data_IF_325782061980
#
_entry.id   IF_325782061980
#
_cell.length_a   1.000
_cell.length_b   1.000
_cell.length_c   1.000
_cell.angle_alpha   90.00
_cell.angle_beta   90.00
_cell.angle_gamma   90.00
#
_symmetry.space_group_name_H-M   'P 1'
#
loop_
_entity.id
_entity.type
_entity.pdbx_description
1 polymer ?
#
# COMPACT_ATOMS: atom_id res chain seq x y z
N UNK A 1 8.31 19.30 -3.39
CA UNK A 1 9.61 18.45 -3.33
C UNK A 1 10.21 20.18 -3.10
N UNK A 2 11.05 20.18 -2.50
CA UNK A 2 12.44 21.22 -2.05
C UNK A 2 13.41 20.86 -1.80
N UNK A 3 14.69 21.48 -2.66
CA UNK A 3 16.03 21.26 -2.52
C UNK A 3 16.35 22.03 -1.73
N UNK A 4 17.33 21.27 -0.49
CA UNK A 4 17.68 22.07 0.59
C UNK A 4 18.72 22.34 0.55
N UNK A 5 19.92 21.50 -0.62
CA UNK A 5 21.20 21.76 -1.25
C UNK A 5 21.11 20.81 -2.81
N UNK A 6 22.24 20.95 -3.27
CA UNK A 6 22.51 20.66 -4.89
C UNK A 6 22.54 18.76 -4.61
N UNK A 7 22.80 18.19 -3.37
CA UNK A 7 22.70 16.91 -2.79
C UNK A 7 21.28 16.56 -2.55
N UNK A 8 20.49 17.63 -1.15
CA UNK A 8 19.85 17.15 -0.03
C UNK A 8 18.55 17.37 -1.11
N UNK A 9 17.43 16.43 -1.24
CA UNK A 9 16.16 16.98 -1.20
C UNK A 9 15.21 16.27 -0.35
N UNK A 10 14.09 17.49 0.27
CA UNK A 10 12.98 16.55 0.96
C UNK A 10 11.79 16.91 0.17
N UNK A 11 10.97 15.97 0.42
CA UNK A 11 9.74 15.96 0.07
C UNK A 11 8.25 15.88 1.13
N UNK A 12 7.25 16.69 1.18
CA UNK A 12 6.24 16.54 1.79
C UNK A 12 5.29 15.98 0.48
N UNK A 13 4.22 15.32 1.28
CA UNK A 13 2.81 15.14 0.24
C UNK A 13 1.18 14.92 0.96
N UNK A 14 0.23 15.64 0.68
CA UNK A 14 -0.76 15.16 1.55
C UNK A 14 -1.89 14.78 0.75
N UNK A 15 -2.56 13.91 0.57
CA UNK A 15 -3.86 13.31 0.23
C UNK A 15 -4.73 13.44 1.49
N UNK A 16 -5.49 14.44 1.28
CA UNK A 16 -6.83 14.35 2.11
C UNK A 16 -7.62 12.85 1.42
N UNK A 17 -8.52 12.83 2.36
CA UNK A 17 -10.16 11.55 2.23
C UNK A 17 -10.57 11.93 0.72
N UNK A 18 -10.64 11.03 0.18
CA UNK A 18 -11.33 11.24 -1.11
C UNK A 18 -12.73 10.59 -1.46
N UNK A 19 -13.65 11.45 -1.39
CA UNK A 19 -15.19 10.74 -1.51
C UNK A 19 -15.74 10.23 -2.83
N UNK A 20 -16.25 9.36 -2.72
CA UNK A 20 -16.19 8.34 -3.81
C UNK A 20 -17.64 8.43 -4.35
N UNK A 21 -18.17 8.07 -5.04
CA UNK A 21 -20.14 7.64 -5.22
C UNK A 21 -19.82 6.20 -4.59
N UNK A 22 -20.88 6.07 -4.08
CA UNK A 22 -21.80 4.93 -3.04
C UNK A 22 -21.71 3.81 -4.57
N UNK A 23 -21.40 2.87 -4.30
CA UNK A 23 -21.45 1.57 -4.84
C UNK A 23 -22.49 0.48 -4.72
N UNK A 24 -23.74 1.49 -5.60
CA UNK A 24 -24.82 0.52 -5.32
C UNK A 24 -25.43 -1.10 -5.40
N UNK A 25 -24.58 -1.19 -5.95
CA UNK A 25 -24.50 -2.91 -5.78
C UNK A 25 -23.91 -3.54 -4.83
N UNK A 26 -22.85 -2.72 -4.22
CA UNK A 26 -22.40 -3.24 -2.76
C UNK A 26 -23.11 -2.50 -1.32
N UNK A 27 -24.17 -1.93 -1.94
CA UNK A 27 -25.28 -1.62 -0.89
C UNK A 27 -25.73 -2.24 0.92
N UNK A 28 -25.76 -3.09 0.15
CA UNK A 28 -25.69 -4.81 1.33
C UNK A 28 -24.72 -5.28 1.95
N UNK A 29 -23.21 -4.65 1.54
CA UNK A 29 -22.05 -5.51 1.97
C UNK A 29 -21.58 -4.52 3.28
N UNK A 30 -21.18 -3.36 2.11
CA UNK A 30 -20.10 -2.33 2.88
C UNK A 30 -20.83 -1.18 3.67
N UNK A 31 -20.38 -0.33 4.71
CA UNK A 31 -21.37 0.49 5.65
C UNK A 31 -21.63 1.30 4.66
N UNK A 32 -22.25 2.30 5.17
CA UNK A 32 -22.43 3.48 4.93
C UNK A 32 -23.42 3.51 3.39
N UNK A 33 -24.15 2.33 3.11
CA UNK A 33 -24.81 1.61 2.07
C UNK A 33 -23.71 1.77 0.91
N UNK A 34 -22.78 1.20 0.95
CA UNK A 34 -22.28 0.82 -0.38
C UNK A 34 -20.79 1.79 -0.71
N UNK A 35 -20.84 2.59 0.63
CA UNK A 35 -19.20 3.41 0.66
C UNK A 35 -18.26 2.70 0.68
N UNK A 36 -17.15 3.72 0.15
CA UNK A 36 -16.06 3.05 0.09
C UNK A 36 -15.03 4.48 -0.79
N UNK A 37 -14.68 5.20 -0.04
CA UNK A 37 -13.84 6.44 0.07
C UNK A 37 -12.18 5.89 0.05
N UNK A 38 -11.62 6.51 -0.03
CA UNK A 38 -10.08 6.85 -0.38
C UNK A 38 -9.51 7.13 0.95
N UNK A 39 -8.68 6.24 1.71
CA UNK A 39 -8.24 7.03 2.74
C UNK A 39 -7.29 8.05 2.64
N UNK A 40 -7.52 9.28 3.93
CA UNK A 40 -6.61 9.91 3.88
C UNK A 40 -4.97 9.02 3.97
N UNK A 41 -4.00 9.89 3.55
CA UNK A 41 -2.48 9.39 3.97
C UNK A 41 -1.43 11.01 3.78
N UNK A 42 -0.41 10.63 4.52
CA UNK A 42 0.49 11.82 4.15
C UNK A 42 1.69 10.61 3.91
N UNK A 43 2.74 11.34 3.12
CA UNK A 43 4.33 11.39 3.42
C UNK A 43 5.26 12.06 3.68
N UNK A 44 6.59 12.00 4.54
CA UNK A 44 7.76 12.19 4.45
C UNK A 44 8.54 12.14 4.23
N UNK A 45 9.79 12.41 3.23
CA UNK A 45 10.68 12.06 2.54
C UNK A 45 12.09 12.45 2.19
N UNK A 46 13.32 12.02 2.29
CA UNK A 46 14.46 12.81 2.52
C UNK A 46 15.02 12.33 1.16
N UNK A 47 15.77 12.11 0.15
CA UNK A 47 16.82 12.05 -0.62
C UNK A 47 17.63 12.47 -0.28
N UNK A 48 18.92 11.96 -1.06
CA UNK A 48 20.36 12.03 -0.85
C UNK A 48 21.58 11.86 -1.92
N UNK A 49 21.91 12.55 -2.23
CA UNK A 49 23.28 12.56 -3.71
C UNK A 49 24.33 12.31 -3.29
N UNK A 50 24.54 10.70 -2.73
CA UNK A 50 25.92 10.19 -2.38
C UNK A 50 27.16 10.59 -3.24
N UNK A 51 26.72 10.07 -4.67
CA UNK A 51 27.73 10.46 -5.76
C UNK A 51 26.91 10.78 -6.86
N UNK A 52 27.58 11.78 -8.16
CA UNK A 52 27.00 12.08 -9.52
C UNK A 52 25.69 10.98 -10.14
N UNK A 53 26.44 9.94 -9.96
CA UNK A 53 25.44 8.64 -10.12
C UNK A 53 24.83 7.80 -9.39
N UNK A 54 24.86 8.01 -7.85
CA UNK A 54 24.36 7.50 -6.57
C UNK A 54 22.98 8.45 -5.94
N UNK A 55 21.93 7.75 -5.98
CA UNK A 55 21.20 8.55 -4.88
C UNK A 55 20.34 8.01 -4.03
N UNK A 56 19.55 8.08 -2.45
CA UNK A 56 19.27 7.38 -1.80
C UNK A 56 18.33 7.79 -1.37
N UNK A 57 16.82 7.62 -0.86
CA UNK A 57 15.61 7.87 -0.62
C UNK A 57 15.47 7.23 0.53
N UNK A 58 14.72 7.67 1.54
CA UNK A 58 14.45 7.54 2.93
C UNK A 58 12.62 8.22 2.82
N UNK A 59 11.69 7.61 2.53
CA UNK A 59 10.11 8.12 3.27
C UNK A 59 9.71 7.31 4.28
N UNK A 60 8.78 8.13 5.22
CA UNK A 60 7.81 7.71 5.77
C UNK A 60 6.43 7.71 5.42
N UNK A 61 5.76 7.23 5.11
CA UNK A 61 4.04 7.25 4.94
C UNK A 61 3.18 6.71 6.05
N UNK A 62 2.28 7.35 6.01
CA UNK A 62 0.65 6.88 7.16
C UNK A 62 -0.50 7.05 6.36
N UNK A 63 -1.52 5.76 6.34
CA UNK A 63 -1.99 5.54 5.98
C UNK A 63 -3.32 5.70 7.28
N UNK A 64 -4.60 6.42 6.64
CA UNK A 64 -5.18 6.46 8.02
C UNK A 64 -6.37 5.66 7.41
N UNK A 65 -6.38 4.14 7.07
CA UNK A 65 -7.49 3.63 6.69
C UNK A 65 -8.89 3.31 8.05
N UNK A 66 -8.34 3.74 8.90
CA UNK A 66 -9.73 3.88 9.75
C UNK A 66 -10.70 4.94 9.98
N UNK A 67 -10.61 5.81 9.02
CA UNK A 67 -11.16 7.09 7.90
C UNK A 67 -12.35 6.39 7.48
N UNK A 68 -12.27 5.61 6.68
CA UNK A 68 -13.45 4.71 5.58
C UNK A 68 -14.14 3.51 6.45
N UNK A 69 -15.03 4.26 7.14
CA UNK A 69 -16.17 2.77 7.59
C UNK A 69 -16.10 1.52 7.41
N UNK A 70 -16.23 1.82 5.68
CA UNK A 70 -16.09 0.16 5.30
C UNK A 70 -14.56 -0.49 5.81
N UNK A 71 -13.78 0.20 5.65
CA UNK A 71 -12.21 -0.15 5.78
C UNK A 71 -11.80 -0.03 7.71
N UNK A 72 -12.57 0.79 8.14
CA UNK A 72 -11.79 0.36 9.50
C UNK A 72 -13.32 -0.03 10.41
N UNK A 73 -14.28 0.07 10.23
CA UNK A 73 -15.31 -0.60 11.04
C UNK A 73 -14.67 -1.27 11.43
N UNK A 74 -15.12 -1.99 12.73
CA UNK A 74 -14.52 -3.79 13.31
C UNK A 74 -15.84 -4.11 12.40
N UNK A 75 -15.06 -5.62 12.25
CA UNK A 75 -15.75 -6.55 11.55
C UNK A 75 -17.12 -7.37 11.92
N UNK A 76 -16.33 -8.86 12.72
CA UNK A 76 -17.36 -9.24 13.77
C UNK A 76 -18.14 -8.85 14.36
N UNK A 77 -17.45 -7.64 14.99
CA UNK A 77 -17.89 -7.10 16.15
C UNK A 77 -19.18 -6.09 16.03
N UNK A 78 -18.86 -5.15 15.00
CA UNK A 78 -20.14 -4.64 14.22
C UNK A 78 -21.24 -5.63 13.47
N UNK A 79 -21.20 -6.42 13.07
CA UNK A 79 -21.86 -7.77 12.33
C UNK A 79 -23.80 -7.88 13.30
N UNK A 80 -23.80 -7.47 14.33
CA UNK A 80 -24.95 -7.34 14.93
C UNK A 80 -25.94 -5.51 14.42
N UNK A 81 -24.93 -4.76 13.83
CA UNK A 81 -25.71 -3.41 13.19
C UNK A 81 -25.96 -3.94 12.10
N UNK A 82 -26.04 -4.89 11.10
CA UNK A 82 -25.97 -5.34 10.22
C UNK A 82 -24.91 -4.81 8.67
N UNK A 83 -25.13 -5.64 7.97
CA UNK A 83 -24.19 -5.42 6.51
C UNK A 83 -24.96 -4.15 5.84
N UNK A 84 -23.94 -3.15 5.33
CA UNK A 84 -25.15 -1.91 4.71
C UNK A 84 -25.09 -0.56 5.12
N UNK A 85 -25.81 -1.03 6.81
CA UNK A 85 -25.95 0.15 7.75
C UNK A 85 -24.71 1.60 7.93
N UNK A 86 -25.15 2.08 8.64
CA UNK A 86 -24.32 3.52 8.89
C UNK A 86 -22.88 3.02 9.64
N UNK A 87 -22.88 1.98 10.85
CA UNK A 87 -22.36 1.72 11.62
C UNK A 87 -22.15 0.29 11.58
N UNK A 88 -22.20 -0.09 10.30
CA UNK A 88 -22.40 -1.78 9.78
C UNK A 88 -20.76 -2.29 9.83
N UNK A 89 -20.57 -3.40 9.79
CA UNK A 89 -19.10 -4.12 9.85
C UNK A 89 -18.32 -3.25 8.23
N UNK A 90 -17.44 -3.10 8.81
CA UNK A 90 -16.07 -2.99 7.73
C UNK A 90 -14.91 -4.19 7.80
N UNK A 91 -13.83 -4.00 7.26
CA UNK A 91 -12.58 -4.99 7.75
C UNK A 91 -11.65 -4.41 9.23
N UNK A 92 -12.39 -3.58 9.65
CA UNK A 92 -11.55 -3.29 11.00
C UNK A 92 -10.57 -3.23 10.81
N UNK A 93 -9.30 -2.56 9.70
CA UNK A 93 -8.16 -2.12 9.16
C UNK A 93 -7.70 -1.30 10.44
N UNK A 94 -7.05 -0.67 10.71
CA UNK A 94 -6.10 0.24 11.53
C UNK A 94 -5.35 0.54 10.56
N UNK A 95 -4.99 1.76 11.03
CA UNK A 95 -4.24 2.88 10.34
C UNK A 95 -2.63 2.24 9.99
N UNK A 96 -2.20 2.45 9.09
CA UNK A 96 -0.64 1.93 9.00
C UNK A 96 0.51 3.37 8.92
N UNK A 97 2.02 2.77 9.17
CA UNK A 97 3.14 3.31 8.88
C UNK A 97 3.75 2.68 8.07
N UNK A 98 4.24 2.83 6.86
CA UNK A 98 5.05 2.70 6.05
C UNK A 98 6.55 3.24 5.73
N UNK A 99 7.75 2.37 5.70
CA UNK A 99 8.63 2.91 5.65
C UNK A 99 9.18 2.25 4.11
N UNK A 100 10.31 3.21 3.55
CA UNK A 100 10.60 2.92 2.67
C UNK A 100 11.77 3.47 2.22
N UNK A 101 12.56 2.61 1.99
CA UNK A 101 14.18 2.61 0.97
C UNK A 101 14.93 2.70 -0.12
N UNK A 102 15.10 3.41 -0.28
CA UNK A 102 15.28 3.13 -2.31
C UNK A 102 16.81 3.11 -2.70
N UNK A 103 17.36 2.90 -3.59
CA UNK A 103 18.15 3.93 -4.44
C UNK A 103 18.25 3.49 -5.52
N UNK A 104 18.79 4.33 -6.04
CA UNK A 104 18.97 4.79 -7.86
C UNK A 104 20.67 4.81 -8.40
N UNK A 105 21.19 4.00 -8.91
CA UNK A 105 22.11 4.15 -9.71
C UNK A 105 22.25 3.68 -11.20
N UNK A 106 22.83 5.13 -11.10
CA UNK A 106 23.26 5.02 -12.88
C UNK A 106 24.60 4.79 -13.29
N UNK A 107 24.39 3.25 -13.78
CA UNK A 107 25.13 2.92 -14.32
C UNK A 107 26.05 3.23 -15.12
N UNK A 108 25.62 3.70 -16.40
CA UNK A 108 26.20 4.59 -17.21
C UNK A 108 25.00 5.58 -18.17
N UNK A 109 25.22 5.80 -19.37
CA UNK A 109 24.43 6.59 -20.28
C UNK A 109 23.21 5.97 -20.46
N UNK A 110 23.32 4.68 -20.33
CA UNK A 110 22.35 3.98 -21.62
C UNK A 110 21.51 3.10 -19.90
N UNK A 111 22.13 2.88 -18.86
CA UNK A 111 21.24 2.02 -18.11
C UNK A 111 21.55 2.63 -16.58
N UNK A 112 20.16 2.34 -16.11
CA UNK A 112 19.76 3.05 -14.55
C UNK A 112 19.32 1.58 -13.75
N UNK A 113 19.81 2.07 -13.28
CA UNK A 113 19.27 0.46 -11.84
C UNK A 113 18.72 1.14 -10.53
N UNK A 114 17.74 0.45 -10.03
CA UNK A 114 16.69 0.61 -9.08
C UNK A 114 16.63 -0.42 -7.64
N UNK A 115 16.63 -0.17 -6.72
CA UNK A 115 16.30 -0.89 -5.81
C UNK A 115 16.08 -0.67 -4.60
N UNK A 116 14.62 -1.14 -3.78
CA UNK A 116 14.35 -0.36 -2.68
C UNK A 116 13.54 -1.65 -1.92
N UNK A 117 13.16 -1.76 -0.69
CA UNK A 117 12.54 -2.23 0.27
C UNK A 117 11.16 -1.63 1.00
N UNK A 118 10.36 -1.84 0.86
CA UNK A 118 9.21 -1.11 2.09
C UNK A 118 9.03 -2.35 3.20
N UNK A 119 8.95 -1.29 4.38
CA UNK A 119 8.12 -2.39 5.60
C UNK A 119 6.78 -1.56 5.48
N UNK A 120 5.56 -1.99 6.22
CA UNK A 120 4.33 -1.71 6.56
C UNK A 120 3.78 -2.15 7.69
N UNK A 121 3.33 -1.92 8.41
CA UNK A 121 2.34 -2.25 9.54
C UNK A 121 1.20 -3.27 8.60
N UNK A 122 1.02 -4.61 9.24
CA UNK A 122 -0.16 -5.09 8.95
C UNK A 122 -1.56 -4.43 9.41
N UNK A 123 -2.35 -4.13 8.44
CA UNK A 123 -3.76 -3.00 8.87
C UNK A 123 -4.45 -4.19 9.42
N UNK A 124 -4.81 -5.41 9.45
CA UNK A 124 -5.63 -6.38 10.23
C UNK A 124 -5.21 -6.69 11.35
N UNK A 125 -6.29 -6.51 12.17
CA UNK A 125 -5.79 -7.05 13.48
C UNK A 125 -6.77 -8.39 13.32
N UNK A 126 -5.97 -8.95 14.89
CA UNK A 126 -6.54 -10.53 15.27
C UNK A 126 -7.75 -10.83 15.19
N UNK A 127 -8.76 -10.12 15.61
CA UNK A 127 -10.45 -10.07 15.60
C UNK A 127 -11.29 -10.01 14.59
N UNK A 128 -10.59 -9.58 13.68
CA UNK A 128 -11.07 -9.19 12.09
C UNK A 128 -10.59 -10.16 11.39
N UNK A 129 -9.39 -10.85 11.42
CA UNK A 129 -9.12 -12.12 10.56
C UNK A 129 -10.21 -12.61 9.48
N UNK A 130 -10.88 -13.32 10.32
CA UNK A 130 -12.17 -13.87 9.24
C UNK A 130 -12.60 -13.75 8.52
N UNK A 131 -12.97 -12.14 8.35
CA UNK A 131 -13.62 -11.12 7.35
C UNK A 131 -12.51 -10.60 6.31
N UNK A 132 -11.29 -10.49 6.91
CA UNK A 132 -10.34 -10.38 5.75
C UNK A 132 -9.89 -12.18 4.68
N UNK A 133 -10.50 -12.55 4.95
CA UNK A 133 -10.20 -13.58 3.77
C UNK A 133 -11.15 -13.19 2.65
N UNK A 134 -12.11 -11.71 2.35
CA UNK A 134 -12.74 -11.39 1.57
C UNK A 134 -11.13 -10.62 0.81
N UNK A 135 -10.69 -9.67 1.69
CA UNK A 135 -9.58 -8.88 0.88
C UNK A 135 -8.38 -8.74 2.27
N UNK A 136 -7.33 -9.86 1.92
CA UNK A 136 -6.56 -10.11 2.83
C UNK A 136 -5.48 -8.95 2.63
N UNK A 137 -4.95 -8.20 3.16
CA UNK A 137 -3.98 -6.73 2.87
C UNK A 137 -2.43 -7.41 3.85
N UNK A 138 -2.06 -8.47 4.57
CA UNK A 138 -1.25 -8.82 5.43
C UNK A 138 0.45 -8.69 4.93
N UNK A 139 0.80 -8.45 4.30
CA UNK A 139 2.20 -8.84 3.61
C UNK A 139 2.48 -7.03 4.43
N UNK A 140 3.91 -7.28 4.92
CA UNK A 140 4.91 -6.11 5.65
C UNK A 140 5.67 -5.87 4.92
N UNK A 141 6.02 -6.62 4.25
CA UNK A 141 7.71 -6.74 3.96
C UNK A 141 7.62 -7.13 1.99
N UNK A 142 8.13 -5.72 1.42
CA UNK A 142 8.72 -5.65 -0.29
C UNK A 142 9.65 -5.40 -0.50
N UNK A 143 10.49 -6.24 -1.24
CA UNK A 143 11.61 -5.95 -2.24
C UNK A 143 11.07 -5.23 -3.33
N UNK A 144 11.40 -4.45 -3.61
CA UNK A 144 11.89 -4.09 -5.65
C UNK A 144 13.28 -3.70 -5.92
N UNK A 145 12.97 -4.43 -7.03
CA UNK A 145 14.09 -4.25 -8.23
C UNK A 145 13.70 -3.08 -9.69
N UNK A 146 14.47 -2.86 -9.99
CA UNK A 146 13.92 -2.28 -11.58
C UNK A 146 15.11 -1.65 -12.45
N UNK A 147 14.99 -1.58 -13.85
CA UNK A 147 16.14 -1.26 -14.58
C UNK A 147 15.71 -0.19 -15.83
N UNK A 148 15.80 0.77 -15.89
CA UNK A 148 15.69 1.37 -17.07
C UNK A 148 16.98 1.88 -18.22
N UNK A 149 16.29 0.93 -19.32
CA UNK A 149 17.12 1.43 -20.53
C UNK A 149 17.32 2.21 -21.48
N UNK A 150 18.21 2.89 -21.96
CA UNK A 150 17.83 4.43 -22.29
C UNK A 150 18.50 4.46 -23.70
N UNK A 151 17.55 4.02 -24.66
CA UNK A 151 17.93 3.92 -26.33
C UNK A 151 18.93 5.22 -26.95
N UNK A 152 19.17 5.02 -28.07
CA UNK A 152 19.94 6.16 -28.82
C UNK A 152 18.79 6.75 -29.32
N UNK A 153 17.94 6.80 -29.43
CA UNK A 153 16.77 7.70 -29.80
C UNK A 153 16.23 8.62 -28.52
N UNK A 154 16.79 8.14 -27.59
CA UNK A 154 16.07 8.62 -26.41
C UNK A 154 15.29 8.24 -25.35
N UNK A 155 14.27 7.07 -26.00
CA UNK A 155 13.71 6.47 -25.66
C UNK A 155 13.77 5.76 -24.64
N UNK A 156 12.89 5.25 -22.96
CA UNK A 156 13.40 4.52 -22.21
C UNK A 156 12.31 3.41 -21.93
N UNK A 157 12.78 2.64 -21.94
CA UNK A 157 12.07 1.07 -21.60
C UNK A 157 13.05 0.70 -20.09
N UNK A 158 11.51 0.46 -18.95
CA UNK A 158 11.69 0.66 -17.77
C UNK A 158 10.95 -0.75 -17.55
N UNK A 159 11.42 -1.72 -17.27
CA UNK A 159 11.23 -3.06 -16.12
C UNK A 159 11.45 -2.93 -14.99
N UNK A 160 10.31 -3.59 -13.75
CA UNK A 160 10.20 -3.20 -12.57
C UNK A 160 9.58 -4.47 -12.03
N UNK A 161 10.14 -5.61 -11.27
CA UNK A 161 9.90 -6.25 -10.18
C UNK A 161 9.81 -6.24 -8.89
N UNK A 162 8.92 -6.46 -7.79
CA UNK A 162 8.78 -6.43 -6.40
C UNK A 162 8.28 -7.95 -6.19
N UNK A 163 8.83 -8.00 -5.04
CA UNK A 163 8.24 -9.60 -4.23
C UNK A 163 8.13 -9.14 -2.92
N UNK A 164 6.64 -8.83 -2.76
CA UNK A 164 5.76 -9.05 -1.33
C UNK A 164 5.95 -10.48 -0.92
N UNK A 165 7.14 -10.13 0.27
CA UNK A 165 7.35 -11.49 1.40
C UNK A 165 6.25 -12.29 1.99
N UNK A 166 6.04 -13.47 2.58
CA UNK A 166 4.92 -13.94 2.69
C UNK A 166 4.84 -13.46 4.18
N UNK A 167 3.40 -12.98 4.75
CA UNK A 167 3.12 -13.15 6.03
C UNK A 167 1.58 -13.38 6.51
N UNK A 168 1.41 -13.91 7.33
CA UNK A 168 0.16 -14.01 7.97
C UNK A 168 -0.45 -13.83 9.45
N UNK A 169 -1.31 -13.88 9.70
CA UNK A 169 -2.40 -13.44 10.41
C UNK A 169 -3.57 -14.51 11.17
N UNK A 170 -3.64 -15.02 12.29
CA UNK A 170 -4.74 -15.62 12.92
C UNK A 170 -4.94 -14.94 13.79
N UNK A 171 -6.26 -15.94 13.74
CA UNK A 171 -7.42 -14.77 14.92
C UNK A 171 -8.99 -15.94 15.01
N UNK A 172 -9.49 -15.74 15.72
CA UNK A 172 -10.78 -16.82 16.19
C UNK A 172 -11.65 -16.35 14.83
N UNK A 173 -12.51 -17.74 14.60
CA UNK A 173 -13.33 -17.71 13.74
C UNK A 173 -14.51 -18.05 14.82
N UNK A 174 -15.69 -17.62 14.25
CA UNK A 174 -17.07 -17.49 14.72
C UNK A 174 -17.75 -18.58 14.66
N UNK A 175 -17.99 -19.25 16.15
CA UNK A 175 -18.66 -20.29 16.24
C UNK A 175 -20.09 -20.57 15.09
N UNK A 176 -20.69 -19.73 14.63
CA UNK A 176 -21.46 -20.09 13.34
C UNK A 176 -20.98 -20.83 12.30
N UNK A 177 -19.59 -20.71 12.07
CA UNK A 177 -19.04 -20.49 10.47
C UNK A 177 -17.91 -21.84 11.06
N UNK A 178 -18.10 -22.42 11.51
CA UNK A 178 -17.22 -23.62 12.54
C UNK A 178 -16.44 -23.46 13.67
N UNK A 179 -16.60 -22.43 14.08
CA UNK A 179 -15.22 -22.29 15.66
C UNK A 179 -14.09 -22.37 15.29
N UNK A 180 -12.87 -22.11 16.39
CA UNK A 180 -12.16 -21.89 16.46
C UNK A 180 -11.14 -21.35 16.16
N UNK A 181 -9.90 -21.35 15.19
CA UNK A 181 -8.84 -20.05 14.67
C UNK A 181 -9.01 -20.09 12.96
N UNK A 182 -8.59 -19.14 12.69
CA UNK A 182 -8.80 -18.68 11.00
C UNK A 182 -7.38 -18.40 10.59
N UNK A 183 -6.72 -18.57 9.62
CA UNK A 183 -5.57 -17.53 9.47
C UNK A 183 -5.46 -17.11 8.29
N UNK A 184 -5.51 -16.15 7.53
CA UNK A 184 -5.15 -15.42 6.25
C UNK A 184 -3.83 -15.27 5.90
N UNK A 185 -3.14 -15.45 4.88
CA UNK A 185 -1.64 -15.06 4.52
C UNK A 185 -1.77 -14.93 2.85
N UNK A 186 -0.62 -14.20 2.19
CA UNK A 186 -0.22 -13.77 1.46
C UNK A 186 1.12 -13.22 0.91
N UNK A 187 1.69 -14.07 -0.13
CA UNK A 187 2.81 -13.48 -0.78
C UNK A 187 2.45 -12.74 -2.54
N UNK A 188 3.44 -12.00 -3.07
CA UNK A 188 2.63 -11.39 -3.95
C UNK A 188 4.09 -11.22 -4.89
N UNK A 189 3.86 -11.31 -6.14
CA UNK A 189 4.80 -10.90 -7.16
C UNK A 189 4.30 -9.98 -8.24
N UNK A 190 5.17 -8.92 -8.44
CA UNK A 190 4.56 -7.82 -8.99
C UNK A 190 5.64 -7.86 -10.45
N UNK A 191 5.35 -7.66 -11.41
CA UNK A 191 5.96 -7.68 -12.68
C UNK A 191 5.54 -5.84 -13.64
N UNK A 192 5.99 -5.10 -14.01
CA UNK A 192 6.11 -3.95 -14.65
C UNK A 192 7.00 -3.84 -15.91
N UNK A 193 5.85 -3.41 -16.69
CA UNK A 193 6.97 -3.07 -18.38
C UNK A 193 6.25 -1.46 -18.44
N UNK A 194 7.08 -0.68 -18.94
CA UNK A 194 6.97 0.32 -19.18
C UNK A 194 7.64 0.67 -20.54
N UNK A 195 7.19 1.52 -21.18
CA UNK A 195 8.15 2.63 -22.57
C UNK A 195 7.72 3.63 -22.50
N UNK A 196 8.74 4.96 -22.47
CA UNK A 196 8.86 6.24 -22.71
C UNK A 196 9.38 6.55 -23.94
N UNK A 197 8.87 7.98 -24.62
CA UNK A 197 9.13 8.21 -25.65
C UNK A 197 8.88 9.90 -25.68
N UNK A 198 9.91 10.74 -25.99
CA UNK A 198 9.95 12.06 -26.40
C UNK A 198 8.84 12.63 -27.48
N UNK A 199 7.91 12.86 -27.07
CA UNK A 199 7.26 14.05 -28.57
C UNK A 199 7.96 15.04 -28.86
#
# INVERSE_FOLDING_TARGET
MGKITPQLTIGLAYSSKVDMQKMKKYAGLLAEQGNLDLPENYDAGVAYKFTPDLTVALDYQRINYSGVAAIGNASIANLANGLGSNNGSGFGWHDIDVWKLGAEYKYNKNWIMRAGWNHGDNPVQTSDVTFNILAPGVIKDHLTMGTTYITSTGGELTVAYTHGFENSVSGPRPAPIGGGTATIRMHQDILGIAYGWKM
#
